data_IF_165911483850
#
_entry.id   IF_165911483850
#
_cell.length_a   1.000
_cell.length_b   1.000
_cell.length_c   1.000
_cell.angle_alpha   90.00
_cell.angle_beta   90.00
_cell.angle_gamma   90.00
#
_symmetry.space_group_name_H-M   'P 1'
#
loop_
_entity.id
_entity.type
_entity.pdbx_description
1 polymer ?
#
# COMPACT_ATOMS: atom_id res chain seq x y z
N UNK A 1 1.84 13.58 1.82
CA UNK A 1 1.30 11.64 1.77
C UNK A 1 2.82 11.17 2.68
N UNK A 2 2.46 10.64 3.80
CA UNK A 2 3.58 9.74 4.20
C UNK A 2 3.55 8.29 4.50
N UNK A 3 4.27 7.22 4.24
CA UNK A 3 4.07 5.97 4.48
C UNK A 3 4.49 5.54 5.45
N UNK A 4 3.69 4.48 6.13
CA UNK A 4 4.20 4.43 7.34
C UNK A 4 3.78 2.66 7.47
N UNK A 5 4.00 1.94 8.64
CA UNK A 5 3.23 0.27 9.01
C UNK A 5 4.37 -0.91 9.04
N UNK A 6 3.98 -1.65 8.32
CA UNK A 6 5.24 -3.26 8.60
C UNK A 6 6.10 -2.52 7.95
N UNK A 7 7.35 -3.21 8.51
CA UNK A 7 8.74 -2.90 7.20
C UNK A 7 9.18 -3.84 5.91
N UNK A 8 8.61 -4.84 6.77
CA UNK A 8 8.18 -5.83 4.94
C UNK A 8 7.16 -5.53 4.11
N UNK A 9 6.41 -5.15 4.41
CA UNK A 9 4.90 -4.39 3.45
C UNK A 9 5.90 -3.20 2.69
N UNK A 10 6.33 -2.36 3.61
CA UNK A 10 6.71 -0.99 3.33
C UNK A 10 8.49 -1.39 2.39
N UNK A 11 8.79 -2.68 2.52
CA UNK A 11 10.06 -2.74 1.65
C UNK A 11 9.20 -3.65 0.01
N UNK A 12 8.04 -4.26 0.20
CA UNK A 12 7.48 -4.52 -0.80
C UNK A 12 6.70 -3.25 -1.40
N UNK A 13 6.40 -2.30 -1.22
CA UNK A 13 5.95 -1.30 -2.39
C UNK A 13 6.97 -0.75 -2.59
N UNK A 14 8.57 -0.40 -1.72
CA UNK A 14 9.62 -0.10 -2.40
C UNK A 14 10.18 -0.88 -3.76
N UNK A 15 9.62 -2.22 -3.85
CA UNK A 15 10.31 -2.88 -4.99
C UNK A 15 9.10 -2.90 -5.76
N UNK A 16 8.07 -2.45 -5.63
CA UNK A 16 6.42 -2.25 -6.74
C UNK A 16 6.96 -0.99 -7.35
N UNK A 17 7.44 0.22 -6.56
CA UNK A 17 7.81 1.54 -6.96
C UNK A 17 8.91 1.60 -7.98
N UNK A 18 10.10 0.65 -7.94
CA UNK A 18 11.02 0.24 -8.82
C UNK A 18 10.40 -0.38 -10.07
N UNK A 19 9.52 -1.59 -10.20
CA UNK A 19 9.53 -1.85 -11.11
C UNK A 19 8.06 -1.73 -11.85
N UNK A 20 7.11 -0.82 -11.07
CA UNK A 20 5.74 -1.32 -11.40
C UNK A 20 5.57 0.17 -10.97
N UNK A 21 5.56 1.10 -11.54
CA UNK A 21 5.39 2.79 -10.94
C UNK A 21 3.87 3.01 -11.21
N UNK A 22 3.20 2.51 -12.12
CA UNK A 22 2.09 2.76 -12.69
C UNK A 22 1.16 1.95 -11.55
N UNK A 23 1.58 0.54 -11.39
CA UNK A 23 0.84 -0.01 -10.13
C UNK A 23 0.57 0.32 -8.94
N UNK A 24 2.08 1.13 -8.10
CA UNK A 24 1.63 1.72 -6.77
C UNK A 24 1.08 3.25 -7.08
N UNK A 25 0.75 3.77 -8.46
CA UNK A 25 -0.19 4.92 -8.59
C UNK A 25 -1.57 4.55 -8.70
N UNK A 26 -2.04 3.21 -9.66
CA UNK A 26 -3.44 2.22 -9.06
C UNK A 26 -3.63 2.64 -7.80
N UNK A 27 -3.08 1.45 -6.55
CA UNK A 27 -3.01 0.75 -5.79
C UNK A 27 -3.02 2.12 -4.43
N UNK A 28 -2.52 3.77 -4.64
CA UNK A 28 -2.65 5.17 -3.77
C UNK A 28 -3.86 5.56 -4.50
N UNK A 29 -4.39 5.23 -5.50
CA UNK A 29 -5.50 6.05 -6.58
C UNK A 29 -6.81 4.90 -5.49
N UNK A 30 -6.92 3.93 -5.73
CA UNK A 30 -7.80 2.62 -5.43
C UNK A 30 -7.46 3.08 -3.94
N UNK A 31 -6.35 3.55 -2.87
CA UNK A 31 -6.80 3.45 -1.20
C UNK A 31 -7.49 4.84 -0.94
N UNK A 32 -7.61 5.33 -1.79
CA UNK A 32 -7.74 7.31 -1.70
C UNK A 32 -9.44 6.93 -1.99
N UNK A 33 -9.47 5.87 -3.13
CA UNK A 33 -11.36 6.36 -3.83
C UNK A 33 -12.51 5.20 -3.30
N UNK A 34 -11.91 4.10 -2.68
CA UNK A 34 -12.39 3.08 -2.32
C UNK A 34 -13.05 3.65 -1.29
N UNK A 35 -14.45 2.33 -1.11
CA UNK A 35 -15.08 3.06 0.31
C UNK A 35 -14.71 2.98 1.36
N UNK A 36 -13.83 1.61 1.33
CA UNK A 36 -13.04 0.98 2.86
C UNK A 36 -11.77 1.84 2.93
N UNK A 37 -11.40 2.72 2.24
CA UNK A 37 -10.46 3.76 1.87
C UNK A 37 -8.75 2.43 2.35
N UNK A 38 -9.08 1.08 1.43
CA UNK A 38 -7.78 0.38 1.06
C UNK A 38 -7.52 0.09 0.03
N UNK A 39 -6.35 -0.78 -0.49
CA UNK A 39 -5.86 -1.44 -1.46
C UNK A 39 -5.05 -2.13 -1.54
N UNK A 40 -5.35 -3.27 -1.44
CA UNK A 40 -4.80 -4.48 -1.42
C UNK A 40 -3.48 -5.12 -2.54
N UNK A 41 -2.47 -5.66 -1.81
CA UNK A 41 -1.24 -5.50 -2.77
C UNK A 41 -0.78 -6.85 -2.56
N UNK A 42 0.28 -7.46 -3.17
CA UNK A 42 1.14 -8.98 -2.97
C UNK A 42 2.05 -8.90 -3.32
N UNK A 43 3.41 -8.83 -2.56
CA UNK A 43 4.77 -8.91 -2.65
C UNK A 43 5.22 -9.78 -3.53
N UNK A 44 6.74 -9.61 -3.85
CA UNK A 44 7.25 -10.49 -4.94
C UNK A 44 7.42 -11.88 -4.01
N UNK A 45 7.47 -12.25 -2.84
CA UNK A 45 7.63 -13.07 -1.76
C UNK A 45 5.94 -13.96 -1.84
N UNK A 46 5.32 -13.44 -2.63
CA UNK A 46 3.89 -14.14 -2.34
C UNK A 46 2.98 -13.65 -1.45
N UNK A 47 3.50 -12.83 -0.22
CA UNK A 47 2.39 -12.27 0.89
C UNK A 47 1.57 -11.17 0.31
N UNK A 48 0.40 -11.32 1.56
CA UNK A 48 -0.26 -10.14 1.52
C UNK A 48 -0.40 -8.98 2.26
N UNK A 49 -0.43 -7.51 1.55
CA UNK A 49 -0.33 -6.68 1.86
C UNK A 49 -1.85 -5.54 2.21
N UNK A 50 -2.35 -5.41 3.45
CA UNK A 50 -3.31 -3.99 3.10
C UNK A 50 -2.81 -2.48 3.24
N UNK A 51 -2.95 -1.74 2.33
CA UNK A 51 -2.40 -0.38 2.15
C UNK A 51 -3.70 0.36 2.63
N UNK A 52 -4.30 0.86 3.89
CA UNK A 52 -5.01 1.87 4.46
C UNK A 52 -4.46 3.32 4.46
N UNK A 53 -5.40 4.28 3.53
CA UNK A 53 -5.26 5.53 3.76
C UNK A 53 -6.38 6.22 4.66
N UNK A 54 -5.54 7.08 5.26
CA UNK A 54 -6.16 7.97 6.95
C UNK A 54 -6.34 9.31 6.77
N UNK A 55 -7.54 9.60 6.01
CA UNK A 55 -7.28 10.76 5.23
C UNK A 55 -7.23 12.23 6.55
N UNK A 56 -7.53 12.33 7.97
CA UNK A 56 -7.22 12.85 9.22
C UNK A 56 -5.51 13.10 8.90
N UNK A 57 -4.75 12.57 8.56
CA UNK A 57 -3.42 12.77 8.30
C UNK A 57 -2.29 12.42 7.18
N UNK A 58 -3.10 12.43 6.27
CA UNK A 58 -2.54 12.24 5.30
C UNK A 58 -1.75 11.31 4.68
N UNK A 59 -1.81 9.94 5.57
CA UNK A 59 -0.97 8.86 5.45
C UNK A 59 -1.44 7.38 5.01
N UNK A 60 -0.37 6.63 4.79
CA UNK A 60 -0.95 5.36 3.97
C UNK A 60 -0.01 4.71 4.96
N UNK A 61 -0.73 3.76 5.51
CA UNK A 61 -0.72 2.42 6.48
C UNK A 61 -1.01 0.81 6.00
N UNK A 62 0.28 0.34 5.91
CA UNK A 62 0.77 -0.85 5.30
C UNK A 62 0.49 -2.10 6.39
N UNK A 63 -0.41 -2.78 6.67
CA UNK A 63 -0.41 -4.05 7.27
C UNK A 63 -0.57 -5.58 6.67
N UNK A 64 0.02 -6.34 7.29
CA UNK A 64 0.18 -7.77 6.64
C UNK A 64 -1.55 -8.46 7.42
N UNK A 65 -1.50 -9.46 5.69
CA UNK A 65 -2.77 -9.72 6.23
C UNK A 65 -2.40 -11.21 6.28
N UNK A 66 -3.76 -12.17 6.44
CA UNK A 66 -3.60 -13.18 6.66
C UNK A 66 -3.25 -14.51 5.45
#
# INVERSE_FOLDING_TARGET
MNLTGDPDGLQALRQIKEERKDFLKFLITEAKTSFGRFAEFRGADGRRWKMTYVAQRDEMVVEPMP
#
